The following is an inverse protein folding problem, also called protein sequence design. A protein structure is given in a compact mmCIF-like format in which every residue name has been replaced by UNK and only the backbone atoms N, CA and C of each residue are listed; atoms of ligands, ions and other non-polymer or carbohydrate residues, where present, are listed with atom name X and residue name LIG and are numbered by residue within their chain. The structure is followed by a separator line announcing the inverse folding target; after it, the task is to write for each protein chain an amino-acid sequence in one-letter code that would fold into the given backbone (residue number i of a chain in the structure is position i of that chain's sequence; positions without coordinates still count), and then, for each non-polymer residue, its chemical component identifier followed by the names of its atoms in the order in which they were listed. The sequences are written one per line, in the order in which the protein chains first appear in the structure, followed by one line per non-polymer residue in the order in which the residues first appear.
data_IF_179134281629
#
_entry.id   IF_179134281629
#
_cell.length_a   1.000
_cell.length_b   1.000
_cell.length_c   1.000
_cell.angle_alpha   90.00
_cell.angle_beta   90.00
_cell.angle_gamma   90.00
#
_symmetry.space_group_name_H-M   'P 1'
#
loop_
_entity.id
_entity.type
_entity.pdbx_description
1 polymer ?
#
# COMPACT_ATOMS: atom_id res chain seq x y z
N UNK A 1 -29.44 -6.80 -80.07
CA UNK A 1 -27.72 -7.19 -80.02
C UNK A 1 -27.25 -6.05 -78.62
N UNK A 2 -26.60 -6.87 -77.51
CA UNK A 2 -25.80 -6.64 -76.36
C UNK A 2 -25.56 -5.58 -76.92
N UNK A 3 -25.39 -4.78 -74.82
CA UNK A 3 -25.40 -4.89 -73.78
C UNK A 3 -25.49 -3.38 -73.25
N UNK A 4 -25.89 -3.40 -71.86
CA UNK A 4 -24.82 -2.77 -70.84
C UNK A 4 -25.57 -2.70 -69.50
N UNK A 5 -25.08 -3.25 -68.05
CA UNK A 5 -24.93 -2.88 -67.02
C UNK A 5 -26.50 -2.29 -65.86
N UNK A 6 -25.96 -2.79 -64.60
CA UNK A 6 -25.33 -3.31 -63.80
C UNK A 6 -25.75 -2.64 -62.56
N UNK A 7 -25.99 -4.08 -61.82
CA UNK A 7 -26.19 -4.06 -60.42
C UNK A 7 -26.31 -2.76 -59.55
N UNK A 8 -27.08 -2.34 -58.96
CA UNK A 8 -26.96 -1.34 -58.11
C UNK A 8 -27.07 -1.76 -56.74
N UNK A 9 -26.04 -2.25 -55.34
CA UNK A 9 -26.26 -2.80 -54.29
C UNK A 9 -26.53 -1.84 -53.55
N UNK A 10 -27.85 -1.79 -52.63
CA UNK A 10 -28.42 -0.91 -51.75
C UNK A 10 -27.72 -1.54 -50.60
N UNK A 11 -26.44 -0.71 -50.28
CA UNK A 11 -25.92 -0.88 -48.86
C UNK A 11 -27.04 -0.50 -47.60
N UNK A 12 -27.08 -1.71 -46.71
CA UNK A 12 -28.16 -1.60 -45.70
C UNK A 12 -27.08 -0.89 -45.06
N UNK A 13 -27.10 0.34 -44.49
CA UNK A 13 -26.62 0.74 -43.64
C UNK A 13 -26.77 0.59 -41.85
N UNK A 14 -25.57 -0.88 -41.61
CA UNK A 14 -25.39 -1.66 -39.80
C UNK A 14 -24.90 -0.17 -39.27
N UNK A 15 -25.58 0.14 -38.54
CA UNK A 15 -25.19 0.87 -37.47
C UNK A 15 -24.49 0.54 -36.63
N UNK A 16 -23.34 -0.20 -36.50
CA UNK A 16 -23.04 -0.61 -35.44
C UNK A 16 -21.97 0.68 -34.11
N UNK A 17 -22.92 0.96 -33.05
CA UNK A 17 -22.23 1.39 -31.87
C UNK A 17 -20.60 0.98 -31.71
N UNK A 18 -19.64 1.43 -31.99
CA UNK A 18 -18.52 1.09 -31.18
C UNK A 18 -18.22 1.62 -29.83
N UNK A 19 -18.72 0.56 -28.95
CA UNK A 19 -17.96 1.11 -27.48
C UNK A 19 -16.45 0.97 -27.41
N UNK A 20 -15.87 2.15 -27.58
CA UNK A 20 -14.68 2.25 -27.07
C UNK A 20 -14.63 2.25 -25.56
N UNK A 21 -14.02 0.84 -25.31
CA UNK A 21 -14.13 0.58 -23.75
C UNK A 21 -12.77 1.92 -23.48
N UNK A 22 -13.05 2.48 -22.58
CA UNK A 22 -12.28 3.76 -21.89
C UNK A 22 -11.47 2.59 -20.94
N UNK A 23 -10.15 2.08 -21.11
CA UNK A 23 -9.32 1.09 -20.56
C UNK A 23 -8.58 2.25 -19.54
N UNK A 24 -9.34 1.86 -18.20
CA UNK A 24 -8.72 2.68 -17.27
C UNK A 24 -7.36 2.14 -16.87
N UNK A 25 -6.14 3.26 -16.48
CA UNK A 25 -4.89 2.25 -16.23
C UNK A 25 -4.82 2.06 -15.07
N UNK A 26 -3.94 0.75 -14.89
CA UNK A 26 -4.29 0.20 -13.25
C UNK A 26 -3.77 1.02 -12.15
N UNK A 27 -4.90 1.29 -11.42
CA UNK A 27 -4.31 2.24 -10.25
C UNK A 27 -3.62 1.49 -9.43
N UNK A 28 -2.24 2.24 -9.65
CA UNK A 28 -0.97 1.35 -8.70
C UNK A 28 -1.16 2.02 -7.33
N UNK A 29 -1.79 1.11 -6.63
CA UNK A 29 -2.30 1.33 -5.48
C UNK A 29 -1.12 1.50 -3.93
N UNK A 30 0.08 0.96 -5.26
CA UNK A 30 1.82 0.83 -4.15
C UNK A 30 2.57 1.68 -4.84
N UNK A 31 2.43 2.94 -5.02
CA UNK A 31 3.25 3.93 -5.33
C UNK A 31 4.30 3.61 -4.03
N UNK A 32 5.27 2.55 -4.03
CA UNK A 32 6.37 2.21 -2.98
C UNK A 32 7.49 3.47 -3.59
N UNK A 33 8.42 4.01 -2.24
CA UNK A 33 8.79 5.12 -2.78
C UNK A 33 10.31 4.23 -2.67
N UNK A 34 11.69 4.10 -3.11
CA UNK A 34 12.89 3.48 -2.94
C UNK A 34 13.20 4.36 -1.77
N UNK A 35 13.76 5.31 -1.11
CA UNK A 35 13.92 6.25 -0.26
C UNK A 35 12.81 7.66 0.28
N UNK A 36 12.95 7.98 1.44
CA UNK A 36 12.56 9.09 2.27
C UNK A 36 11.47 9.53 2.84
N UNK A 37 10.62 8.11 2.95
CA UNK A 37 9.35 8.02 3.63
C UNK A 37 9.68 7.43 4.98
N UNK A 38 8.71 8.22 5.95
CA UNK A 38 8.50 7.49 7.40
C UNK A 38 8.16 6.20 7.39
N UNK A 39 8.45 6.21 9.06
CA UNK A 39 8.30 4.49 9.51
C UNK A 39 6.37 4.77 10.00
N UNK A 40 6.16 3.62 10.17
CA UNK A 40 4.92 3.87 10.31
C UNK A 40 4.99 2.87 11.98
N UNK A 41 4.37 2.69 13.08
CA UNK A 41 3.85 1.93 14.10
C UNK A 41 2.65 1.22 13.19
N UNK A 42 2.53 0.04 13.69
CA UNK A 42 1.22 -0.52 13.87
C UNK A 42 1.05 -1.18 15.26
N UNK A 43 -0.18 -1.04 15.34
CA UNK A 43 -0.92 -1.95 16.77
C UNK A 43 -1.45 -3.28 15.84
N UNK A 44 -0.89 -4.33 16.44
CA UNK A 44 -1.12 -5.52 16.23
C UNK A 44 -1.98 -6.65 17.18
N UNK A 45 -2.39 -5.86 18.37
CA UNK A 45 -3.14 -6.09 19.03
C UNK A 45 -2.80 -6.44 20.68
N UNK A 46 -3.90 -6.95 21.44
CA UNK A 46 -3.05 -7.48 23.05
C UNK A 46 -3.45 -8.62 23.35
N UNK A 47 -2.42 -8.98 24.70
CA UNK A 47 -2.51 -10.32 25.42
C UNK A 47 -2.40 -10.32 26.46
N UNK A 48 -3.23 -11.41 27.34
CA UNK A 48 -2.38 -11.56 29.06
C UNK A 48 -1.55 -12.46 28.88
N UNK A 49 -0.62 -12.13 29.16
CA UNK A 49 0.20 -13.05 29.64
C UNK A 49 0.13 -13.88 31.23
N UNK A 50 0.34 -15.26 31.61
CA UNK A 50 0.15 -16.65 32.36
C UNK A 50 0.01 -15.95 34.22
N UNK A 51 0.51 -14.29 34.35
CA UNK A 51 0.27 -13.26 35.36
C UNK A 51 -1.11 -12.93 35.30
N UNK A 52 -1.76 -12.61 34.36
CA UNK A 52 -2.63 -12.22 34.19
C UNK A 52 -2.13 -10.31 33.67
N UNK A 53 -1.33 -10.19 33.30
CA UNK A 53 -0.09 -8.90 32.70
C UNK A 53 -0.81 -8.93 31.06
N UNK A 54 -1.69 -7.52 31.12
CA UNK A 54 -2.37 -6.91 29.88
C UNK A 54 -0.91 -6.48 28.95
N UNK A 55 -0.74 -7.16 27.78
CA UNK A 55 0.70 -6.73 26.82
C UNK A 55 -0.47 -6.36 25.65
N UNK A 56 0.12 -4.68 24.89
CA UNK A 56 -0.12 -4.52 24.14
C UNK A 56 1.03 -4.39 23.03
N UNK A 57 0.97 -5.32 21.61
CA UNK A 57 1.89 -5.84 20.78
C UNK A 57 2.14 -4.52 19.63
N UNK A 58 3.22 -4.57 19.35
CA UNK A 58 3.49 -3.34 17.83
C UNK A 58 4.55 -4.10 17.12
N UNK A 59 4.04 -3.70 15.77
CA UNK A 59 5.01 -4.00 14.75
C UNK A 59 4.96 -2.37 14.14
N UNK A 60 6.14 -2.05 12.86
CA UNK A 60 6.45 -0.91 12.51
C UNK A 60 6.31 -1.31 10.80
N UNK A 61 5.77 -0.81 9.95
CA UNK A 61 6.22 -0.76 8.44
C UNK A 61 7.34 0.19 7.64
N UNK A 62 8.49 0.37 7.55
CA UNK A 62 9.46 1.52 6.99
C UNK A 62 8.80 1.35 5.47
N UNK A 63 8.20 2.33 4.94
CA UNK A 63 7.95 2.57 3.74
C UNK A 63 8.45 2.88 2.59
N UNK A 64 9.82 2.65 3.02
CA UNK A 64 10.83 2.36 1.97
C UNK A 64 11.51 1.41 1.29
N UNK A 65 12.18 0.84 0.16
CA UNK A 65 12.22 0.03 -0.03
C UNK A 65 13.89 -0.28 0.07
N UNK A 66 14.47 0.69 -0.26
CA UNK A 66 15.66 0.68 -0.46
C UNK A 66 16.42 1.41 1.06
N UNK A 67 15.99 1.72 2.20
CA UNK A 67 16.17 2.56 2.80
C UNK A 67 16.23 1.81 4.31
N UNK A 68 17.45 1.55 5.17
CA UNK A 68 16.80 1.60 6.81
C UNK A 68 17.14 3.13 7.45
N UNK A 69 16.53 3.32 8.27
CA UNK A 69 16.45 4.49 9.01
C UNK A 69 16.95 4.28 10.53
N UNK A 70 17.73 5.08 10.85
CA UNK A 70 18.01 5.36 12.18
C UNK A 70 17.09 5.85 12.75
N UNK A 71 16.46 6.05 13.83
CA UNK A 71 15.72 7.10 14.55
C UNK A 71 15.44 6.84 15.78
N UNK A 72 16.30 7.69 17.03
CA UNK A 72 17.14 7.55 18.53
C UNK A 72 15.72 8.00 19.23
N UNK A 73 15.81 7.46 20.49
CA UNK A 73 14.45 7.57 21.19
C UNK A 73 14.01 9.66 21.53
N UNK A 74 13.14 10.01 21.12
CA UNK A 74 13.26 11.18 21.45
C UNK A 74 11.72 11.83 20.34
N UNK A 75 11.17 13.23 20.37
CA UNK A 75 9.81 13.08 19.62
C UNK A 75 10.03 12.45 18.37
N UNK A 76 10.94 12.15 17.35
CA UNK A 76 10.79 11.50 16.32
C UNK A 76 10.59 9.66 16.80
N UNK A 77 10.63 9.43 17.69
CA UNK A 77 10.47 8.06 17.87
C UNK A 77 10.16 8.17 19.72
N UNK A 78 8.90 8.47 20.03
CA UNK A 78 8.61 7.92 21.57
C UNK A 78 7.31 7.99 21.96
N UNK A 79 6.83 6.82 22.65
CA UNK A 79 5.71 6.70 23.42
C UNK A 79 4.73 7.46 24.60
N UNK A 80 3.46 7.77 24.51
CA UNK A 80 3.26 8.68 25.42
C UNK A 80 2.01 7.79 25.94
N UNK A 81 1.20 8.45 27.22
CA UNK A 81 1.91 9.16 28.29
C UNK A 81 2.80 8.23 29.34
N UNK A 82 3.87 8.83 29.78
CA UNK A 82 5.22 8.39 30.48
C UNK A 82 6.78 8.12 30.27
N UNK A 83 7.15 7.30 30.24
CA UNK A 83 8.54 7.24 29.76
C UNK A 83 8.89 7.18 28.12
N UNK A 84 9.54 8.23 27.52
CA UNK A 84 9.57 8.08 26.16
C UNK A 84 9.95 6.48 25.66
N UNK A 85 10.98 6.18 26.20
CA UNK A 85 11.56 4.51 26.06
C UNK A 85 10.62 4.04 26.74
N UNK A 86 9.63 3.00 26.12
CA UNK A 86 9.40 1.72 26.19
C UNK A 86 9.79 0.29 25.66
N UNK A 87 11.25 0.56 24.88
CA UNK A 87 11.54 -0.78 24.11
C UNK A 87 11.27 -0.90 22.57
N UNK A 88 10.84 0.57 21.92
CA UNK A 88 10.60 0.54 20.96
C UNK A 88 11.88 0.32 19.98
N UNK A 89 12.56 -0.05 18.65
CA UNK A 89 13.17 0.08 17.73
C UNK A 89 13.92 1.31 17.66
N UNK A 90 15.02 1.60 17.65
CA UNK A 90 15.94 2.46 17.20
C UNK A 90 16.15 2.60 15.86
N UNK A 91 16.48 0.76 15.08
CA UNK A 91 17.03 1.06 13.76
C UNK A 91 15.58 0.51 13.07
N UNK A 92 15.24 0.87 11.50
CA UNK A 92 14.04 0.76 10.98
C UNK A 92 14.41 -0.47 9.93
N UNK A 93 14.31 -1.63 9.66
CA UNK A 93 14.77 -1.79 8.08
C UNK A 93 13.02 -2.03 7.41
N UNK A 94 14.11 -2.20 6.07
CA UNK A 94 12.32 -1.88 4.91
C UNK A 94 11.34 -2.81 4.87
N UNK A 95 10.57 -2.53 5.10
CA UNK A 95 9.09 -3.02 4.81
C UNK A 95 8.78 -3.22 6.38
N UNK A 96 7.65 -4.29 6.40
CA UNK A 96 6.65 -4.69 7.61
C UNK A 96 7.51 -5.54 8.63
N UNK A 97 7.73 -5.39 10.26
CA UNK A 97 8.35 -5.90 11.14
C UNK A 97 7.25 -6.17 12.19
N UNK A 98 6.85 -7.24 12.33
CA UNK A 98 6.07 -7.91 13.63
C UNK A 98 6.48 -8.26 14.85
N UNK A 99 5.57 -8.01 15.79
CA UNK A 99 5.78 -8.25 17.36
C UNK A 99 7.49 -7.77 17.76
N UNK A 100 7.77 -6.50 17.36
CA UNK A 100 9.12 -6.06 17.91
C UNK A 100 9.08 -5.40 19.27
N UNK A 101 7.80 -5.01 19.54
CA UNK A 101 7.89 -4.48 21.05
C UNK A 101 6.62 -5.41 22.13
N UNK A 102 6.55 -4.94 22.66
CA UNK A 102 5.20 -4.74 23.84
C UNK A 102 5.34 -3.51 24.81
N UNK A 103 3.99 -3.10 25.10
CA UNK A 103 4.15 -2.27 26.24
C UNK A 103 3.07 -2.54 27.13
#
# INVERSE_FOLDING_TARGET
MTLRAGVVCLVLAAGTLLHAGVQQPPINSQLRHARGQAVVPVYEGWFEDAAGMVHASYGYVNLNLDETLDIPIGPGNAIAPGSADRGQPTHFLAGHQKGVFTV
#
